data_IF_313892543049
#
_entry.id   IF_313892543049
#
_cell.length_a   1.000
_cell.length_b   1.000
_cell.length_c   1.000
_cell.angle_alpha   90.00
_cell.angle_beta   90.00
_cell.angle_gamma   90.00
#
_symmetry.space_group_name_H-M   'P 1'
#
loop_
_entity.id
_entity.type
_entity.pdbx_description
1 polymer ?
#
# COMPACT_ATOMS: atom_id res chain seq x y z
N UNK A 1 -5.37 -7.57 2.51
CA UNK A 1 -5.89 -6.51 2.93
C UNK A 1 -5.29 -5.85 4.17
N UNK A 2 -4.48 -4.23 4.62
CA UNK A 2 -4.30 -3.89 5.47
C UNK A 2 -5.08 -3.28 6.33
N UNK A 3 -5.66 -3.02 5.20
CA UNK A 3 -7.05 -1.58 6.25
C UNK A 3 -7.90 -2.40 7.21
N UNK A 4 -8.11 -3.18 7.30
CA UNK A 4 -8.36 -4.11 8.55
C UNK A 4 -7.64 -4.04 9.69
N UNK A 5 -6.32 -4.12 9.60
CA UNK A 5 -5.16 -4.23 10.79
C UNK A 5 -4.91 -2.41 10.96
N UNK A 6 -5.13 -1.85 10.14
CA UNK A 6 -4.95 -0.58 9.91
C UNK A 6 -5.72 -0.10 11.20
N UNK A 7 -7.25 -0.61 10.52
CA UNK A 7 -8.28 0.33 12.02
C UNK A 7 -7.96 -0.31 13.13
N UNK A 8 -7.23 -1.59 13.58
CA UNK A 8 -6.64 -2.43 14.59
C UNK A 8 -5.87 -1.40 15.51
N UNK A 9 -5.10 -0.89 14.67
CA UNK A 9 -3.94 -0.79 15.19
C UNK A 9 -3.81 1.31 15.33
N UNK A 10 -5.29 1.58 15.12
CA UNK A 10 -5.54 3.10 15.41
C UNK A 10 -6.82 2.61 16.63
N UNK A 11 -7.22 1.53 16.41
CA UNK A 11 -8.46 0.76 17.86
C UNK A 11 -7.01 1.14 19.02
N UNK A 12 -6.54 0.59 18.75
CA UNK A 12 -5.34 0.05 20.01
C UNK A 12 -4.51 0.69 20.43
N UNK A 13 -4.25 2.07 20.31
CA UNK A 13 -4.02 3.47 20.74
C UNK A 13 -2.24 3.72 19.96
N UNK A 14 -1.68 2.81 19.20
CA UNK A 14 -1.01 2.70 18.28
C UNK A 14 -0.41 4.07 17.61
N UNK A 15 0.59 4.81 17.45
CA UNK A 15 0.66 6.17 16.76
C UNK A 15 0.55 5.71 15.59
N UNK A 16 -0.07 7.03 14.78
CA UNK A 16 -0.32 7.11 13.27
C UNK A 16 0.84 6.82 12.41
N UNK A 17 2.13 7.87 12.83
CA UNK A 17 3.36 7.32 11.62
C UNK A 17 3.46 5.83 11.75
N UNK A 18 3.52 4.94 12.72
CA UNK A 18 3.69 3.37 12.82
C UNK A 18 3.09 2.77 12.24
N UNK A 19 1.60 3.41 12.22
CA UNK A 19 0.28 2.57 11.46
C UNK A 19 0.71 2.61 9.89
N UNK A 20 0.45 4.21 9.92
CA UNK A 20 0.97 4.70 8.11
C UNK A 20 2.53 3.71 7.58
N UNK A 21 2.98 4.10 8.63
CA UNK A 21 4.44 2.98 8.18
C UNK A 21 3.98 1.44 7.69
N UNK A 22 3.04 0.82 8.54
CA UNK A 22 2.39 -0.47 8.16
C UNK A 22 1.81 -0.28 6.74
N UNK A 23 0.67 0.51 6.63
CA UNK A 23 -0.42 0.70 5.83
C UNK A 23 0.72 1.07 4.39
N UNK A 24 1.64 1.32 4.68
CA UNK A 24 2.77 1.74 3.07
C UNK A 24 3.72 0.35 2.92
N UNK A 25 4.16 -0.10 3.92
CA UNK A 25 4.84 -1.45 3.80
C UNK A 25 4.41 -2.75 3.41
N UNK A 26 3.12 -2.64 4.22
CA UNK A 26 2.40 -4.43 4.08
C UNK A 26 2.32 -4.87 2.63
N UNK A 27 1.48 -3.91 1.70
CA UNK A 27 1.34 -3.96 0.05
C UNK A 27 2.60 -3.78 -1.10
N UNK A 28 2.99 -3.57 -0.31
CA UNK A 28 4.66 -3.28 -0.87
C UNK A 28 5.64 -4.66 -0.44
N UNK A 29 5.75 -4.59 0.50
CA UNK A 29 6.86 -6.07 0.81
C UNK A 29 5.73 -7.35 1.74
N UNK A 30 5.26 -8.29 0.76
CA UNK A 30 4.68 -9.37 1.18
C UNK A 30 5.63 -10.44 0.66
N UNK A 31 5.43 -11.42 2.03
CA UNK A 31 5.52 -12.90 1.23
C UNK A 31 5.57 -13.77 -0.23
N UNK A 32 4.50 -13.18 -0.77
CA UNK A 32 4.88 -13.54 -2.16
C UNK A 32 5.09 -13.33 -3.72
N UNK A 33 5.38 -11.57 -2.82
CA UNK A 33 6.21 -10.84 -3.82
C UNK A 33 8.27 -10.91 -3.70
N UNK A 34 8.39 -11.86 -2.28
CA UNK A 34 9.64 -11.67 -2.08
C UNK A 34 9.90 -12.88 -2.64
N UNK A 35 9.15 -13.79 -3.03
CA UNK A 35 9.18 -15.67 -3.23
C UNK A 35 9.59 -15.14 -4.53
N UNK A 36 8.39 -14.66 -5.36
CA UNK A 36 7.95 -13.95 -6.88
C UNK A 36 9.44 -13.56 -7.06
N UNK A 37 9.89 -12.64 -6.51
CA UNK A 37 11.42 -11.51 -6.86
C UNK A 37 12.67 -12.38 -6.63
N UNK A 38 12.25 -13.35 -5.89
CA UNK A 38 13.76 -14.39 -5.64
C UNK A 38 13.66 -15.51 -6.76
N UNK A 39 12.45 -15.92 -7.04
CA UNK A 39 12.79 -16.48 -8.46
C UNK A 39 13.13 -15.82 -10.08
N UNK A 40 12.77 -14.43 -9.71
CA UNK A 40 12.50 -14.05 -11.21
C UNK A 40 13.96 -13.59 -11.36
N UNK A 41 13.79 -12.60 -10.33
CA UNK A 41 15.41 -11.89 -10.12
C UNK A 41 16.69 -12.01 -9.30
N UNK A 42 16.44 -13.37 -8.75
CA UNK A 42 17.70 -13.88 -7.92
C UNK A 42 17.63 -12.89 -6.83
N UNK A 43 18.26 -13.35 -5.65
CA UNK A 43 18.94 -12.91 -4.42
C UNK A 43 19.09 -11.54 -4.13
N UNK A 44 19.96 -11.11 -5.08
CA UNK A 44 20.38 -9.55 -5.16
C UNK A 44 19.03 -8.70 -4.77
N UNK A 45 18.33 -8.50 -5.63
CA UNK A 45 17.36 -7.55 -6.32
C UNK A 45 16.13 -8.29 -5.21
N UNK A 46 15.99 -8.83 -4.72
CA UNK A 46 15.19 -9.03 -3.97
C UNK A 46 15.11 -8.26 -2.09
N UNK A 47 16.92 -8.67 -2.13
CA UNK A 47 17.26 -7.69 -0.72
C UNK A 47 16.86 -6.67 -0.91
N UNK A 48 17.80 -5.80 -1.86
CA UNK A 48 17.36 -4.40 -2.41
C UNK A 48 16.14 -4.04 -2.59
N UNK A 49 14.96 -4.82 -3.04
CA UNK A 49 13.54 -4.49 -2.50
C UNK A 49 12.82 -4.93 -1.85
N UNK A 50 13.34 -5.63 -0.91
CA UNK A 50 12.48 -5.70 0.17
C UNK A 50 12.84 -4.51 1.55
N UNK A 51 14.42 -4.35 1.50
CA UNK A 51 14.86 -3.44 2.40
C UNK A 51 14.36 -2.04 1.80
N UNK A 52 14.30 -1.81 0.48
CA UNK A 52 13.73 -0.36 -0.01
C UNK A 52 12.52 -0.31 0.65
N UNK A 53 11.54 -1.13 0.03
CA UNK A 53 10.10 -0.86 0.59
C UNK A 53 9.87 -1.06 2.09
N UNK A 54 10.36 -1.55 2.52
CA UNK A 54 10.62 -0.93 4.43
C UNK A 54 11.62 0.29 4.71
N UNK A 55 12.15 0.34 4.47
CA UNK A 55 12.92 2.01 4.52
C UNK A 55 11.63 3.07 3.83
N UNK A 56 11.06 2.80 2.88
CA UNK A 56 9.76 3.85 1.79
C UNK A 56 8.87 3.79 3.35
N UNK A 57 8.27 2.47 3.77
CA UNK A 57 7.04 2.84 4.42
C UNK A 57 7.34 3.56 6.02
N UNK A 58 8.78 2.85 6.46
CA UNK A 58 9.50 3.75 7.87
C UNK A 58 9.53 5.11 7.29
N UNK A 59 9.92 5.68 6.17
CA UNK A 59 10.45 7.22 6.15
C UNK A 59 9.09 7.95 5.48
N UNK A 60 7.85 7.01 5.19
CA UNK A 60 6.38 7.59 5.08
C UNK A 60 5.69 7.84 6.02
N UNK A 61 5.64 7.29 6.73
CA UNK A 61 5.23 7.14 8.00
C UNK A 61 5.78 8.00 8.91
N UNK A 62 7.36 8.26 9.01
CA UNK A 62 7.40 9.69 9.45
C UNK A 62 7.34 10.84 9.07
N UNK A 63 7.14 10.76 7.79
CA UNK A 63 6.85 12.10 7.26
C UNK A 63 5.33 12.40 7.38
N UNK A 64 4.60 11.36 7.55
CA UNK A 64 3.49 11.61 7.64
C UNK A 64 2.91 12.09 8.87
N UNK A 65 3.27 11.32 10.15
CA UNK A 65 3.67 11.65 10.93
C UNK A 65 3.78 12.83 11.65
N UNK A 66 4.72 13.38 10.82
CA UNK A 66 5.39 15.10 11.31
C UNK A 66 4.08 16.41 10.98
N UNK A 67 3.21 15.57 10.22
CA UNK A 67 2.12 16.61 9.46
C UNK A 67 0.96 16.62 10.49
N UNK A 68 1.04 15.59 11.61
CA UNK A 68 0.10 15.91 12.53
C UNK A 68 -1.54 15.39 11.95
N UNK A 69 -1.41 14.56 10.86
CA UNK A 69 -2.88 14.35 10.13
C UNK A 69 -4.02 13.68 10.83
N UNK A 70 -4.17 13.38 12.32
CA UNK A 70 -5.06 12.94 12.62
C UNK A 70 -6.59 13.90 12.75
N UNK A 71 -6.53 14.95 12.43
CA UNK A 71 -7.49 15.71 11.79
C UNK A 71 -8.08 15.61 10.92
N UNK A 72 -7.41 14.66 10.30
CA UNK A 72 -7.75 14.34 8.65
C UNK A 72 -8.31 12.47 8.35
N UNK A 73 -8.59 12.01 9.46
CA UNK A 73 -9.12 10.94 9.67
C UNK A 73 -10.28 11.06 9.72
N UNK A 74 -11.22 10.30 8.97
CA UNK A 74 -12.34 10.24 8.53
C UNK A 74 -13.00 10.24 10.52
N UNK A 75 -14.43 10.62 10.55
CA UNK A 75 -15.21 10.84 11.41
C UNK A 75 -15.47 9.51 12.18
N UNK A 76 -15.54 8.76 11.38
CA UNK A 76 -16.01 7.04 12.04
C UNK A 76 -14.67 6.53 12.71
N UNK A 77 -13.35 6.80 12.21
CA UNK A 77 -12.22 6.24 12.67
C UNK A 77 -11.92 7.19 14.10
N UNK A 78 -12.00 8.56 14.06
CA UNK A 78 -12.44 9.37 15.16
C UNK A 78 -12.90 9.40 16.16
N UNK A 79 -14.11 8.73 16.17
CA UNK A 79 -14.88 7.96 17.08
C UNK A 79 -14.67 6.91 17.63
N UNK A 80 -13.71 6.10 16.53
CA UNK A 80 -13.19 5.11 17.38
C UNK A 80 -12.16 5.20 18.24
N UNK A 81 -10.94 6.12 17.77
CA UNK A 81 -9.85 6.80 18.27
C UNK A 81 -10.96 7.02 20.43
N UNK A 82 -11.95 7.69 20.17
CA UNK A 82 -12.34 8.55 21.54
C UNK A 82 -12.78 7.51 22.01
N UNK A 83 -13.64 6.31 21.68
CA UNK A 83 -13.96 5.22 22.87
C UNK A 83 -12.71 4.06 22.79
N UNK A 84 -11.74 4.11 22.22
CA UNK A 84 -10.51 3.03 22.87
C UNK A 84 -10.15 4.10 24.03
N UNK A 85 -9.73 5.38 23.86
CA UNK A 85 -9.77 6.06 25.41
C UNK A 85 -9.88 5.59 26.47
N UNK A 86 -11.35 5.10 25.98
CA UNK A 86 -12.38 4.64 27.38
C UNK A 86 -12.21 3.39 27.53
N UNK A 87 -12.14 2.16 26.50
CA UNK A 87 -12.01 0.83 26.60
C UNK A 87 -10.81 0.18 27.10
N UNK A 88 -10.04 1.01 26.69
CA UNK A 88 -8.64 0.44 26.85
C UNK A 88 -8.20 -0.37 28.02
N UNK A 89 -8.77 0.44 29.50
CA UNK A 89 -8.93 -0.37 30.30
C UNK A 89 -9.66 -1.43 30.69
N UNK A 90 -10.67 -1.69 29.63
CA UNK A 90 -11.47 -2.68 29.90
C UNK A 90 -11.12 -4.19 30.00
N UNK A 91 -10.11 -4.47 28.71
CA UNK A 91 -9.08 -5.36 28.51
C UNK A 91 -8.45 -5.96 29.41
N UNK A 92 -7.51 -4.93 30.53
CA UNK A 92 -6.86 -5.50 31.12
C UNK A 92 -7.30 -5.95 32.52
N UNK A 93 -8.74 -5.69 32.62
CA UNK A 93 -9.66 -6.43 33.56
C UNK A 93 -9.17 -8.05 33.63
N UNK A 94 -8.38 -8.57 34.48
CA UNK A 94 -7.82 -10.20 34.60
C UNK A 94 -9.68 -10.49 35.14
N UNK A 95 -10.23 -11.49 34.46
CA UNK A 95 -11.48 -12.00 34.45
C UNK A 95 -12.52 -12.48 33.76
N UNK A 96 -12.28 -11.53 32.52
CA UNK A 96 -13.28 -12.10 31.60
C UNK A 96 -13.03 -13.38 31.09
N UNK A 97 -14.09 -14.19 31.11
CA UNK A 97 -13.97 -15.44 30.13
C UNK A 97 -13.99 -15.31 28.82
N UNK A 98 -13.20 -16.05 28.24
CA UNK A 98 -12.43 -16.40 27.16
C UNK A 98 -14.10 -15.95 25.87
N UNK A 99 -14.75 -17.01 26.38
CA UNK A 99 -16.39 -16.73 25.41
C UNK A 99 -16.94 -15.36 25.34
N UNK A 100 -16.66 -14.72 26.44
CA UNK A 100 -17.19 -13.03 26.03
C UNK A 100 -16.07 -12.18 25.29
N UNK A 101 -14.78 -12.37 25.65
CA UNK A 101 -13.74 -11.61 24.52
C UNK A 101 -13.89 -12.45 23.10
N UNK A 102 -14.48 -13.41 22.66
CA UNK A 102 -14.20 -14.22 21.48
C UNK A 102 -15.74 -13.16 20.91
N UNK A 103 -16.64 -13.59 21.66
CA UNK A 103 -18.07 -12.95 20.84
C UNK A 103 -18.08 -11.06 20.86
N UNK A 104 -17.10 -10.54 21.52
CA UNK A 104 -16.45 -8.96 21.05
C UNK A 104 -15.95 -9.05 20.15
N UNK A 105 -14.42 -9.93 20.03
CA UNK A 105 -13.59 -9.94 19.05
C UNK A 105 -14.42 -10.00 17.43
N UNK A 106 -15.56 -11.09 17.77
CA UNK A 106 -16.07 -11.39 16.53
C UNK A 106 -17.32 -10.20 15.87
N UNK A 107 -17.58 -9.96 17.01
CA UNK A 107 -18.78 -8.52 16.81
C UNK A 107 -17.88 -7.74 15.98
N UNK A 108 -16.57 -6.85 16.71
CA UNK A 108 -15.81 -6.13 16.21
C UNK A 108 -15.15 -6.19 15.09
N UNK A 109 -14.72 -7.28 14.76
CA UNK A 109 -14.17 -7.66 12.98
C UNK A 109 -15.17 -8.11 12.42
N UNK A 110 -16.81 -7.94 11.94
CA UNK A 110 -17.40 -7.85 11.81
C UNK A 110 -18.20 -6.75 11.21
N UNK A 111 -17.98 -5.92 11.83
CA UNK A 111 -18.86 -4.68 11.67
C UNK A 111 -17.63 -3.96 11.33
N UNK A 112 -15.72 -4.01 11.27
CA UNK A 112 -14.80 -3.73 10.35
C UNK A 112 -15.22 -4.12 8.95
N UNK A 113 -15.70 -5.77 8.71
CA UNK A 113 -15.87 -6.01 7.64
C UNK A 113 -16.88 -5.57 6.71
N UNK A 114 -17.77 -5.70 7.45
CA UNK A 114 -19.73 -4.72 7.15
C UNK A 114 -19.07 -3.35 6.32
N UNK A 115 -18.02 -2.72 7.13
CA UNK A 115 -17.45 -1.14 7.19
C UNK A 115 -17.16 -0.78 5.94
N UNK A 116 -16.32 -1.76 5.52
CA UNK A 116 -15.25 -2.27 4.45
C UNK A 116 -15.87 -2.34 2.95
N UNK A 117 -16.43 -3.66 3.42
CA UNK A 117 -17.52 -4.20 2.13
C UNK A 117 -17.90 -3.37 1.41
N UNK A 118 -18.83 -2.61 0.75
CA UNK A 118 -18.84 -2.18 -0.45
C UNK A 118 -17.65 -1.23 -1.01
N UNK A 119 -16.69 -0.60 0.15
CA UNK A 119 -15.41 -0.10 -0.82
C UNK A 119 -14.60 -1.12 -1.85
N UNK A 120 -14.69 -2.02 -1.04
CA UNK A 120 -13.88 -3.33 -1.39
C UNK A 120 -14.76 -4.11 -2.71
N UNK A 121 -16.11 -3.85 -3.20
CA UNK A 121 -16.81 -4.20 -4.54
C UNK A 121 -16.38 -3.29 -5.15
N UNK A 122 -16.25 -2.22 -4.78
CA UNK A 122 -16.54 -0.78 -5.65
C UNK A 122 -14.62 -0.94 -6.43
N UNK A 123 -14.01 -1.43 -5.63
CA UNK A 123 -12.59 -1.34 -5.60
C UNK A 123 -12.13 -2.04 -6.89
N UNK A 124 -12.96 -3.75 -6.26
CA UNK A 124 -12.52 -4.65 -7.72
C UNK A 124 -13.59 -4.62 -8.71
N UNK A 125 -14.64 -3.69 -8.84
CA UNK A 125 -15.14 -3.47 -10.16
C UNK A 125 -14.10 -2.23 -11.15
N UNK A 126 -14.06 -1.36 -10.27
CA UNK A 126 -13.10 -0.46 -10.78
C UNK A 126 -11.70 -1.18 -11.75
N UNK A 127 -11.04 -1.97 -10.57
CA UNK A 127 -9.62 -2.71 -10.61
C UNK A 127 -10.24 -4.15 -11.99
N UNK A 128 -11.20 -4.26 -12.29
CA UNK A 128 -11.48 -5.20 -13.75
C UNK A 128 -12.06 -4.01 -14.99
N UNK A 129 -12.01 -2.96 -14.78
CA UNK A 129 -12.70 -2.11 -15.46
C UNK A 129 -10.94 -1.71 -16.43
N UNK A 130 -10.33 -1.33 -15.57
CA UNK A 130 -8.88 -0.69 -16.15
C UNK A 130 -8.37 -1.76 -16.69
N UNK A 131 -8.39 -3.06 -16.33
CA UNK A 131 -7.26 -3.67 -16.70
C UNK A 131 -7.92 -4.43 -18.30
N UNK A 132 -9.11 -4.40 -18.61
CA UNK A 132 -9.92 -4.32 -20.04
C UNK A 132 -9.65 -3.43 -21.04
N UNK A 133 -9.08 -2.01 -20.58
CA UNK A 133 -8.88 -0.65 -21.28
C UNK A 133 -7.47 -0.32 -21.92
N UNK A 134 -6.31 -1.34 -21.33
CA UNK A 134 -5.02 -0.29 -21.48
C UNK A 134 -4.41 -1.56 -22.54
N UNK A 135 -3.90 -0.66 -23.19
CA UNK A 135 -2.98 -1.55 -24.48
C UNK A 135 -1.72 -2.01 -23.77
N UNK A 136 -1.30 -3.58 -24.37
CA UNK A 136 -0.07 -3.42 -23.71
C UNK A 136 1.10 -3.19 -24.39
N UNK A 137 1.22 -2.67 -25.52
CA UNK A 137 2.35 -2.25 -26.07
C UNK A 137 2.67 -0.71 -25.53
N UNK A 138 1.48 0.14 -24.65
CA UNK A 138 1.07 1.28 -24.23
C UNK A 138 3.08 2.04 -23.57
N UNK A 139 2.99 0.75 -22.99
CA UNK A 139 4.04 1.15 -21.40
C UNK A 139 5.33 1.57 -21.92
N UNK A 140 5.73 -0.08 -22.70
CA UNK A 140 7.06 -0.17 -23.44
C UNK A 140 7.27 0.70 -24.53
N UNK A 141 6.91 1.70 -25.26
CA UNK A 141 7.17 3.08 -25.58
C UNK A 141 7.65 4.35 -25.06
N UNK A 142 6.78 4.20 -23.61
CA UNK A 142 7.04 5.18 -22.65
C UNK A 142 7.70 5.39 -21.35
N UNK A 143 8.11 4.00 -21.43
CA UNK A 143 9.50 3.53 -20.02
C UNK A 143 10.58 3.16 -20.46
N UNK A 144 10.78 3.24 -21.80
CA UNK A 144 12.71 2.96 -22.16
C UNK A 144 13.61 3.94 -21.84
N UNK A 145 14.83 3.17 -21.73
CA UNK A 145 15.68 3.97 -21.05
C UNK A 145 16.19 4.76 -21.09
N UNK A 146 15.90 5.73 -22.59
CA UNK A 146 16.73 7.23 -22.57
C UNK A 146 15.96 8.52 -22.02
N UNK A 147 15.06 7.69 -21.60
CA UNK A 147 14.28 8.89 -20.74
C UNK A 147 14.21 9.26 -19.14
N UNK A 148 14.78 10.28 -18.37
CA UNK A 148 14.70 10.61 -17.20
C UNK A 148 13.27 10.95 -16.66
N UNK A 149 12.38 10.95 -17.14
CA UNK A 149 10.96 10.85 -17.11
C UNK A 149 10.24 9.46 -17.10
N UNK A 150 11.15 8.96 -17.44
CA UNK A 150 10.49 7.19 -17.63
C UNK A 150 9.72 6.25 -16.10
N UNK A 151 10.88 6.96 -15.20
CA UNK A 151 9.96 7.18 -13.79
C UNK A 151 9.13 6.91 -13.35
N UNK A 152 8.49 8.97 -13.49
CA UNK A 152 7.78 9.41 -13.63
C UNK A 152 6.45 8.69 -13.84
N UNK A 153 6.26 8.51 -15.08
CA UNK A 153 5.62 8.08 -16.20
C UNK A 153 4.98 6.74 -15.93
N UNK A 154 6.25 5.55 -15.76
CA UNK A 154 6.05 4.40 -14.98
C UNK A 154 4.82 4.51 -13.60
N UNK A 155 5.20 5.19 -12.62
CA UNK A 155 4.41 5.66 -11.31
C UNK A 155 2.65 5.91 -11.72
N UNK A 156 2.90 6.93 -12.82
CA UNK A 156 1.86 7.76 -12.89
C UNK A 156 0.92 6.46 -14.00
N UNK A 157 1.12 5.95 -14.83
CA UNK A 157 0.46 5.10 -15.44
C UNK A 157 0.08 3.98 -14.62
N UNK A 158 0.62 3.67 -13.59
CA UNK A 158 0.54 2.36 -12.65
C UNK A 158 -0.77 3.07 -11.77
N UNK A 159 -0.69 4.17 -11.28
CA UNK A 159 -2.09 4.43 -10.62
C UNK A 159 -2.70 4.35 -10.90
N UNK A 160 -3.58 4.20 -12.08
CA UNK A 160 -5.37 3.38 -12.49
C UNK A 160 -5.50 2.18 -12.33
N UNK A 161 -4.49 1.50 -12.30
CA UNK A 161 -4.10 0.17 -12.41
C UNK A 161 -4.26 -0.26 -10.96
N UNK A 162 -4.54 -1.89 -11.05
CA UNK A 162 -5.17 -2.22 -9.90
C UNK A 162 -4.45 -3.96 -10.52
N UNK A 163 -3.13 -4.35 -9.31
CA UNK A 163 -2.93 -6.33 -9.51
C UNK A 163 -2.24 -6.37 -8.12
N UNK A 164 -2.17 -7.57 -7.67
CA UNK A 164 -1.82 -8.31 -6.47
C UNK A 164 -0.03 -8.51 -7.07
N UNK A 165 0.79 -8.64 -5.99
CA UNK A 165 2.13 -8.96 -6.73
C UNK A 165 2.20 -10.15 -7.60
N UNK A 166 1.28 -11.50 -7.36
CA UNK A 166 1.46 -12.69 -8.21
C UNK A 166 1.51 -11.70 -9.55
N UNK A 167 0.10 -11.45 -10.03
CA UNK A 167 0.01 -11.02 -11.17
C UNK A 167 0.92 -9.89 -11.98
N UNK A 168 1.53 -9.03 -11.33
CA UNK A 168 2.22 -8.30 -11.67
C UNK A 168 3.78 -8.22 -12.05
N UNK A 169 4.26 -9.30 -11.24
CA UNK A 169 5.76 -9.57 -11.57
C UNK A 169 5.94 -10.37 -12.74
N UNK A 170 5.19 -11.50 -13.66
CA UNK A 170 5.14 -11.89 -14.54
C UNK A 170 5.58 -10.43 -15.37
N UNK A 171 4.46 -9.52 -15.57
CA UNK A 171 4.76 -8.24 -16.52
C UNK A 171 5.94 -7.72 -16.01
N UNK A 172 6.34 -7.34 -15.24
CA UNK A 172 7.67 -6.71 -14.83
C UNK A 172 8.71 -7.37 -15.73
N UNK A 173 8.99 -8.97 -15.64
CA UNK A 173 10.02 -9.97 -16.26
C UNK A 173 9.97 -9.47 -17.40
N UNK A 174 8.77 -9.46 -18.48
CA UNK A 174 8.70 -8.72 -19.74
C UNK A 174 9.06 -7.39 -19.87
N UNK A 175 8.69 -6.41 -18.96
CA UNK A 175 9.32 -5.33 -19.29
C UNK A 175 10.66 -5.28 -19.24
N UNK A 176 11.44 -5.85 -18.32
CA UNK A 176 12.53 -6.16 -17.95
C UNK A 176 13.28 -6.50 -19.37
N UNK A 177 12.62 -7.59 -19.79
CA UNK A 177 13.40 -8.43 -21.09
C UNK A 177 13.03 -7.35 -22.31
N UNK A 178 11.96 -6.84 -22.28
CA UNK A 178 12.12 -5.34 -23.43
C UNK A 178 13.17 -4.47 -22.94
N UNK A 179 13.80 -4.08 -22.30
CA UNK A 179 14.92 -3.03 -21.85
C UNK A 179 14.54 -2.42 -21.28
N UNK A 180 13.31 -2.26 -20.41
CA UNK A 180 12.62 -1.45 -19.55
C UNK A 180 13.72 -1.48 -18.03
N UNK A 181 14.19 -0.25 -17.73
CA UNK A 181 15.07 -0.40 -16.89
C UNK A 181 14.65 -1.38 -15.63
N UNK A 182 15.41 -1.65 -14.55
CA UNK A 182 14.69 -2.60 -13.60
C UNK A 182 14.05 -1.51 -12.40
N UNK A 183 14.54 -0.71 -12.32
CA UNK A 183 14.49 0.36 -11.17
C UNK A 183 12.52 0.99 -11.99
N UNK A 184 12.56 1.08 -13.05
CA UNK A 184 11.47 1.45 -13.63
C UNK A 184 10.22 0.40 -13.36
N UNK A 185 10.61 -0.28 -13.68
CA UNK A 185 9.80 -1.59 -13.72
C UNK A 185 9.43 -1.91 -12.42
N UNK A 186 10.41 -1.77 -11.35
CA UNK A 186 10.12 -2.30 -10.23
C UNK A 186 9.21 -1.13 -9.04
N UNK A 187 9.51 0.25 -9.34
CA UNK A 187 8.96 1.54 -9.48
C UNK A 187 6.99 1.49 -9.91
N UNK A 188 6.78 0.74 -11.16
CA UNK A 188 5.96 0.42 -11.87
C UNK A 188 4.60 -0.54 -10.85
N UNK A 189 5.45 -1.65 -10.21
CA UNK A 189 4.92 -2.64 -9.55
C UNK A 189 4.63 -1.99 -8.13
N UNK A 190 5.68 -0.92 -7.72
CA UNK A 190 5.21 -0.66 -6.55
C UNK A 190 3.64 0.00 -6.44
N UNK A 191 4.14 0.98 -7.51
CA UNK A 191 2.48 1.59 -7.67
C UNK A 191 1.53 1.09 -8.01
N UNK A 192 1.46 0.15 -8.96
CA UNK A 192 0.32 -0.07 -9.35
C UNK A 192 -0.40 -1.31 -7.63
N UNK A 193 0.35 -1.73 -6.83
CA UNK A 193 0.24 -2.33 -5.88
C UNK A 193 -0.10 -1.81 -5.08
N UNK A 194 0.29 -0.52 -4.65
CA UNK A 194 0.17 0.66 -3.36
C UNK A 194 -0.28 1.51 -3.27
N UNK A 195 -0.61 2.21 -4.57
CA UNK A 195 -1.14 3.42 -5.18
C UNK A 195 -2.49 3.36 -5.91
N UNK A 196 -2.97 2.40 -6.13
CA UNK A 196 -4.30 2.01 -6.74
C UNK A 196 -5.72 2.82 -6.63
N UNK A 197 -6.32 3.34 -7.80
CA UNK A 197 -7.92 3.94 -7.78
C UNK A 197 -8.38 2.72 -6.38
N UNK A 198 -8.80 2.06 -6.91
CA UNK A 198 -9.12 0.79 -5.70
C UNK A 198 -8.73 0.80 -4.59
N UNK A 199 -7.37 1.33 -3.94
CA UNK A 199 -6.73 1.02 -2.89
C UNK A 199 -7.32 2.52 -2.45
N UNK A 200 -7.37 3.34 -3.33
CA UNK A 200 -8.14 5.13 -2.63
C UNK A 200 -9.34 4.80 -2.03
N UNK A 201 -9.86 4.22 -2.66
CA UNK A 201 -11.65 3.86 -2.88
C UNK A 201 -11.53 3.01 -1.29
N UNK A 202 -10.75 2.10 -1.06
CA UNK A 202 -10.90 1.15 0.00
C UNK A 202 -10.38 2.22 1.56
N UNK A 203 -9.26 2.90 1.24
CA UNK A 203 -8.99 4.17 1.98
C UNK A 203 -9.61 5.44 2.66
N UNK A 204 -10.87 5.47 1.50
CA UNK A 204 -11.80 6.41 1.88
C UNK A 204 -12.85 6.46 2.89
N UNK A 205 -12.86 5.23 3.13
CA UNK A 205 -13.22 5.10 4.74
C UNK A 205 -13.16 5.05 6.08
N UNK A 206 -11.82 5.01 6.05
CA UNK A 206 -10.80 5.53 7.18
C UNK A 206 -9.77 6.90 7.26
N UNK A 207 -9.93 7.38 6.08
CA UNK A 207 -9.32 8.82 5.67
C UNK A 207 -10.19 9.85 4.73
N UNK A 208 -10.16 11.24 5.02
CA UNK A 208 -10.40 12.36 4.44
C UNK A 208 -10.04 12.29 3.07
N UNK A 209 -10.57 13.03 2.07
CA UNK A 209 -9.85 12.94 1.01
C UNK A 209 -8.66 13.55 0.66
N UNK A 210 -8.38 14.38 1.42
CA UNK A 210 -7.28 15.21 1.54
C UNK A 210 -5.67 14.83 2.48
N UNK A 211 -6.73 13.39 3.28
CA UNK A 211 -5.40 12.97 3.85
C UNK A 211 -4.40 11.76 2.73
N UNK A 212 -5.97 11.44 2.09
CA UNK A 212 -5.62 10.04 1.17
C UNK A 212 -4.54 10.90 0.06
N UNK A 213 -4.88 12.14 -0.70
CA UNK A 213 -4.33 13.03 -1.85
C UNK A 213 -2.84 13.09 -1.32
N UNK A 214 -2.65 13.40 0.62
CA UNK A 214 -1.05 13.51 0.92
C UNK A 214 -0.68 12.04 1.34
N UNK A 215 -1.16 11.10 1.65
CA UNK A 215 -1.06 10.05 1.72
C UNK A 215 -0.12 9.60 0.22
N UNK A 216 -1.09 9.21 -0.98
CA UNK A 216 -0.42 9.04 -2.12
C UNK A 216 0.73 10.18 -2.95
N UNK A 217 0.32 10.95 -2.71
CA UNK A 217 1.35 12.26 -3.20
C UNK A 217 2.80 11.85 -2.37
N UNK A 218 2.65 11.49 -0.77
CA UNK A 218 3.73 10.96 -0.66
C UNK A 218 4.81 9.65 -0.53
N UNK A 219 3.85 9.13 -0.96
CA UNK A 219 3.95 7.84 -1.51
C UNK A 219 4.44 7.74 -2.60
N UNK A 220 3.60 8.39 -3.86
CA UNK A 220 4.50 8.39 -5.05
C UNK A 220 5.83 9.28 -5.26
N UNK A 221 6.22 10.39 -4.34
CA UNK A 221 7.31 10.68 -4.60
C UNK A 221 8.66 9.88 -3.84
N UNK A 222 8.51 8.55 -2.95
CA UNK A 222 8.69 8.08 -2.40
C UNK A 222 9.50 7.00 -3.74
N UNK A 223 8.05 6.27 -4.15
CA UNK A 223 8.28 5.77 -4.96
C UNK A 223 9.24 5.94 -6.33
N UNK A 224 8.98 7.25 -6.83
CA UNK A 224 9.72 7.63 -7.82
C UNK A 224 11.23 7.84 -7.46
N UNK A 225 11.62 8.26 -6.05
CA UNK A 225 12.84 7.98 -5.92
C UNK A 225 13.69 6.96 -5.55
N UNK A 226 12.76 6.18 -5.23
CA UNK A 226 13.23 5.12 -4.75
C UNK A 226 13.68 3.97 -6.51
N UNK A 227 13.05 4.49 -7.28
CA UNK A 227 12.74 3.67 -8.86
C UNK A 227 14.02 4.34 -9.53
N UNK A 228 14.43 5.43 -9.25
CA UNK A 228 15.92 6.20 -9.95
C UNK A 228 16.94 5.38 -8.91
N UNK A 229 16.92 5.61 -7.47
CA UNK A 229 17.89 5.13 -6.62
C UNK A 229 18.33 3.70 -7.26
N UNK A 230 17.09 2.58 -7.41
CA UNK A 230 17.14 1.37 -7.98
C UNK A 230 18.03 1.26 -9.63
N UNK A 231 17.35 2.66 -10.14
CA UNK A 231 17.95 2.44 -11.45
C UNK A 231 19.47 2.69 -11.78
N UNK A 232 20.22 3.41 -10.30
CA UNK A 232 21.42 3.36 -10.14
C UNK A 232 22.60 2.18 -9.30
N UNK A 233 21.56 1.50 -8.87
CA UNK A 233 21.92 0.70 -7.53
C UNK A 233 22.27 -0.86 -8.33
N UNK A 234 21.38 -1.23 -9.72
CA UNK A 234 21.38 -1.93 -10.22
C UNK A 234 21.22 -2.05 -11.43
N UNK A 235 22.24 -0.94 -12.15
CA UNK A 235 22.47 -0.47 -13.51
C UNK A 235 23.57 -1.88 -14.30
N UNK A 236 23.45 -2.53 -15.28
CA UNK A 236 24.23 -3.17 -15.70
C UNK A 236 25.88 -2.90 -15.73
#
# INVERSE_FOLDING_TARGET
SSIPLFIGFVKGGIPLGVTFAFLITSPLVNEVAIALFLGAFGVKITVIYAVSGILLGMMGGAVLERFRLERYLSPWIRGLLVQSGEESGAWERKGTPFRKRWAVIMHDAWEIVKGVALYVVIGIAMGAAVHGYVPEGFFEASMSREHWWAVPVAVICAVPMYANAAAIVPVIQVFVAKGVPIGTAIAFMMATVGLSVPEAALLKKVMTWKLIWIFFGTVTAFIILSGYVFNILIAP
#
